data_IF_430030316892
#
_entry.id   IF_430030316892
#
_cell.length_a   1.000
_cell.length_b   1.000
_cell.length_c   1.000
_cell.angle_alpha   90.00
_cell.angle_beta   90.00
_cell.angle_gamma   90.00
#
_symmetry.space_group_name_H-M   'P 1'
#
loop_
_entity.id
_entity.type
_entity.pdbx_description
1 polymer ?
#
# COMPACT_ATOMS: atom_id res chain seq x y z
N UNK A 1 -11.51 -30.73 9.47
CA UNK A 1 -12.10 -29.04 9.19
C UNK A 1 -11.22 -28.83 8.06
N UNK A 2 -11.51 -28.70 7.11
CA UNK A 2 -9.95 -27.69 6.58
C UNK A 2 -9.35 -26.42 6.50
N UNK A 3 -8.21 -26.53 6.81
CA UNK A 3 -7.34 -25.19 7.96
C UNK A 3 -7.31 -24.89 6.38
N UNK A 4 -6.88 -23.57 6.36
CA UNK A 4 -6.76 -22.46 5.16
C UNK A 4 -5.52 -22.06 4.88
N UNK A 5 -5.18 -22.06 3.81
CA UNK A 5 -3.83 -22.08 3.40
C UNK A 5 -3.21 -20.58 3.67
N UNK A 6 -2.21 -20.63 4.09
CA UNK A 6 -1.30 -19.47 3.78
C UNK A 6 0.04 -19.54 3.00
N UNK A 7 0.26 -17.97 2.37
CA UNK A 7 0.98 -17.62 1.62
C UNK A 7 2.53 -18.74 1.02
N UNK A 8 3.01 -19.25 2.13
CA UNK A 8 4.19 -20.35 2.05
C UNK A 8 3.33 -22.23 1.48
N UNK A 9 1.93 -22.42 1.70
CA UNK A 9 1.98 -23.85 1.73
C UNK A 9 1.41 -24.33 0.42
N UNK A 10 2.17 -22.96 -0.63
CA UNK A 10 1.93 -23.05 -2.03
C UNK A 10 3.24 -23.13 -2.87
N UNK A 11 4.12 -23.31 -1.91
CA UNK A 11 5.61 -23.63 -2.23
C UNK A 11 6.21 -24.92 -0.80
N UNK A 12 5.78 -26.02 -1.35
CA UNK A 12 6.31 -26.78 -0.85
C UNK A 12 7.38 -27.09 0.64
N UNK A 13 6.98 -27.28 1.69
CA UNK A 13 7.57 -29.10 2.28
C UNK A 13 9.28 -28.56 2.80
N UNK A 14 8.50 -28.35 4.33
CA UNK A 14 10.02 -28.40 5.59
C UNK A 14 10.48 -27.71 6.42
N UNK A 15 9.80 -27.63 7.60
CA UNK A 15 10.76 -26.74 8.60
C UNK A 15 11.09 -25.20 8.69
N UNK A 16 11.13 -24.85 9.88
CA UNK A 16 10.90 -25.05 11.34
C UNK A 16 10.75 -23.57 12.02
N UNK A 17 9.59 -23.70 13.31
CA UNK A 17 9.90 -23.01 14.15
C UNK A 17 10.73 -21.57 14.57
N UNK A 18 9.91 -20.25 14.63
CA UNK A 18 9.68 -19.32 15.85
C UNK A 18 10.67 -18.63 15.58
N UNK A 19 10.66 -17.18 16.01
CA UNK A 19 10.57 -16.44 17.37
C UNK A 19 10.12 -15.03 16.92
N UNK A 20 8.99 -14.37 17.42
CA UNK A 20 8.68 -13.02 17.64
C UNK A 20 9.45 -12.37 18.53
N UNK A 21 10.56 -11.17 17.81
CA UNK A 21 10.94 -10.28 18.67
C UNK A 21 10.12 -9.13 18.49
N UNK A 22 9.79 -8.85 20.21
CA UNK A 22 8.98 -7.23 20.07
C UNK A 22 10.30 -6.27 19.87
N UNK A 23 9.93 -5.63 18.66
CA UNK A 23 10.85 -4.00 18.35
C UNK A 23 9.87 -2.84 19.35
N UNK A 24 11.27 -2.43 19.81
CA UNK A 24 10.73 -1.16 20.99
C UNK A 24 9.92 -0.02 20.10
N UNK A 25 8.60 0.53 20.43
CA UNK A 25 7.98 1.52 19.68
C UNK A 25 8.52 2.82 20.41
N UNK A 26 9.09 3.33 19.97
CA UNK A 26 9.75 4.76 20.50
C UNK A 26 8.16 5.31 19.40
N UNK A 27 7.14 5.80 20.05
CA UNK A 27 6.32 6.39 19.40
C UNK A 27 6.13 8.01 20.44
N UNK A 28 6.41 9.12 19.90
CA UNK A 28 6.24 10.01 20.36
C UNK A 28 4.81 10.75 20.68
N UNK A 29 4.40 11.26 21.99
CA UNK A 29 3.06 11.50 22.53
C UNK A 29 2.76 12.65 21.35
N UNK A 30 1.75 12.27 20.94
CA UNK A 30 0.98 13.39 19.76
C UNK A 30 -0.67 12.83 21.21
N UNK A 31 -0.69 14.49 21.51
CA UNK A 31 -2.21 14.70 22.15
C UNK A 31 -3.46 14.23 20.84
N UNK A 32 -4.58 13.39 21.73
CA UNK A 32 -5.45 12.67 20.91
C UNK A 32 -6.62 13.77 19.85
N UNK A 33 -5.72 14.00 18.94
CA UNK A 33 -6.75 14.84 17.92
C UNK A 33 -7.81 13.85 17.49
N UNK A 34 -8.95 13.97 17.26
CA UNK A 34 -9.88 13.60 17.11
C UNK A 34 -10.21 12.88 15.69
N UNK A 35 -10.88 11.60 15.56
CA UNK A 35 -10.46 11.26 14.59
C UNK A 35 -11.05 11.84 13.42
N UNK A 36 -10.61 12.26 12.00
CA UNK A 36 -11.27 12.99 11.10
C UNK A 36 -12.00 11.48 10.35
N UNK A 37 -12.93 11.89 10.48
CA UNK A 37 -14.53 11.14 9.75
C UNK A 37 -14.31 11.70 7.92
N UNK A 38 -14.13 10.12 7.09
CA UNK A 38 -14.35 11.00 6.10
C UNK A 38 -15.54 10.68 5.10
N UNK A 39 -16.60 10.76 4.21
CA UNK A 39 -17.70 10.31 3.51
C UNK A 39 -17.59 8.78 3.32
N UNK A 40 -17.99 7.70 3.67
CA UNK A 40 -18.25 6.98 3.10
C UNK A 40 -19.53 6.29 2.06
N UNK A 41 -19.12 5.36 0.77
CA UNK A 41 -19.75 5.38 -0.24
C UNK A 41 -20.17 3.95 -0.54
N UNK A 42 -19.02 2.82 0.14
CA UNK A 42 -19.41 1.68 0.37
C UNK A 42 -20.47 1.44 1.99
N UNK A 43 -21.49 0.23 1.54
CA UNK A 43 -22.03 -0.13 2.81
C UNK A 43 -21.38 -1.13 3.45
N UNK A 44 -21.89 -1.56 4.68
CA UNK A 44 -21.08 -2.41 5.77
C UNK A 44 -20.62 -3.57 4.77
N UNK A 45 -21.98 -4.51 4.04
CA UNK A 45 -21.87 -5.28 3.05
C UNK A 45 -20.85 -5.12 2.37
N UNK A 46 -20.24 -4.27 1.49
CA UNK A 46 -19.86 -4.06 0.69
C UNK A 46 -18.05 -4.46 0.83
N UNK A 47 -18.24 -3.14 2.17
CA UNK A 47 -17.14 -3.35 2.84
C UNK A 47 -16.39 -4.57 3.10
N UNK A 48 -17.11 -5.48 3.52
CA UNK A 48 -16.69 -6.83 4.10
C UNK A 48 -16.54 -7.91 2.62
N UNK A 49 -17.36 -7.52 1.69
CA UNK A 49 -17.03 -8.23 0.40
C UNK A 49 -15.64 -7.93 -0.10
N UNK A 50 -15.26 -6.33 -0.15
CA UNK A 50 -14.17 -5.58 -0.44
C UNK A 50 -12.90 -6.17 -0.04
N UNK A 51 -13.52 -5.95 1.38
CA UNK A 51 -12.07 -6.88 2.40
C UNK A 51 -11.75 -8.17 2.17
N UNK A 52 -12.55 -9.23 1.73
CA UNK A 52 -12.58 -10.52 1.22
C UNK A 52 -12.12 -10.41 0.08
N UNK A 53 -12.03 -9.46 -1.25
CA UNK A 53 -11.55 -9.54 -1.92
C UNK A 53 -10.19 -9.44 -2.44
N UNK A 54 -9.67 -7.90 -1.35
CA UNK A 54 -8.68 -7.21 -1.46
C UNK A 54 -7.39 -8.56 -0.50
N UNK A 55 -8.22 -9.02 0.59
CA UNK A 55 -7.01 -10.24 0.95
C UNK A 55 -7.16 -11.42 0.36
N UNK A 56 -7.86 -11.67 -0.83
CA UNK A 56 -7.55 -12.89 -1.70
C UNK A 56 -6.22 -12.04 -2.79
N UNK A 57 -5.99 -10.91 -2.84
CA UNK A 57 -5.30 -10.16 -3.44
C UNK A 57 -3.68 -9.87 -2.62
N UNK A 58 -3.69 -9.91 -1.27
CA UNK A 58 -2.78 -9.78 -0.17
C UNK A 58 -2.82 -10.38 0.85
N UNK A 59 -3.02 -11.54 0.72
CA UNK A 59 -3.44 -12.36 2.09
C UNK A 59 -3.01 -12.09 3.00
N UNK A 60 -3.88 -12.56 4.67
CA UNK A 60 -3.07 -12.67 6.11
C UNK A 60 -2.51 -13.42 5.93
N UNK A 61 -1.40 -13.52 6.45
CA UNK A 61 -0.31 -14.42 7.26
C UNK A 61 0.36 -14.35 8.20
N UNK A 62 1.70 -14.50 8.64
CA UNK A 62 2.54 -13.92 9.64
C UNK A 62 2.49 -12.56 9.48
N UNK A 63 2.24 -12.01 8.42
CA UNK A 63 2.42 -10.51 8.41
C UNK A 63 1.15 -9.84 7.88
N UNK A 64 0.74 -8.87 7.94
CA UNK A 64 -0.66 -8.16 7.70
C UNK A 64 -1.47 -8.05 6.06
N UNK A 65 -2.79 -8.76 6.16
CA UNK A 65 -3.28 -9.24 4.56
C UNK A 65 -3.32 -7.39 3.89
N UNK A 66 -4.06 -7.21 3.12
CA UNK A 66 -4.59 -5.99 2.74
C UNK A 66 -5.57 -5.42 3.82
N UNK A 67 -6.66 -5.84 4.04
CA UNK A 67 -7.96 -4.93 4.48
C UNK A 67 -6.99 -4.83 6.28
N UNK A 68 -6.14 -5.59 6.47
CA UNK A 68 -5.61 -4.95 8.16
C UNK A 68 -4.47 -3.74 7.45
N UNK A 69 -3.78 -3.78 6.52
CA UNK A 69 -3.22 -2.62 5.81
C UNK A 69 -4.35 -1.46 5.93
N UNK A 70 -5.39 -0.93 5.99
CA UNK A 70 -6.27 -0.40 5.52
C UNK A 70 -6.73 -0.05 3.85
N UNK A 71 -6.34 -1.27 3.27
CA UNK A 71 -7.33 -0.56 1.83
C UNK A 71 -8.35 -0.55 1.57
N UNK A 72 -9.70 -1.17 2.83
CA UNK A 72 -11.17 -1.38 1.98
C UNK A 72 -11.06 0.53 2.58
N UNK A 73 -10.49 1.15 3.54
CA UNK A 73 -10.58 2.72 4.19
C UNK A 73 -10.26 3.29 2.71
N UNK A 74 -8.86 2.82 2.02
CA UNK A 74 -7.86 3.91 1.20
C UNK A 74 -9.24 3.96 0.07
N UNK A 75 -9.79 2.40 -0.52
CA UNK A 75 -10.77 2.52 -1.57
C UNK A 75 -11.97 4.02 -1.16
N UNK A 76 -12.85 3.38 -0.19
CA UNK A 76 -13.87 3.80 0.14
C UNK A 76 -13.60 5.61 0.37
N UNK A 77 -12.63 6.04 0.79
CA UNK A 77 -12.20 7.44 0.83
C UNK A 77 -11.90 8.07 -0.46
N UNK A 78 -11.19 7.35 -1.48
CA UNK A 78 -10.82 7.29 -3.19
C UNK A 78 -12.47 7.60 -3.61
N UNK A 79 -12.85 6.88 -3.30
CA UNK A 79 -14.74 6.87 -4.06
C UNK A 79 -15.04 7.64 -3.42
N UNK A 80 -14.85 8.95 -2.19
CA UNK A 80 -15.62 10.14 -1.56
C UNK A 80 -14.62 11.46 -2.36
N UNK A 81 -13.82 11.45 -2.69
CA UNK A 81 -12.88 11.98 -2.60
C UNK A 81 -12.88 13.76 -3.34
N UNK A 82 -14.37 13.61 -4.01
CA UNK A 82 -14.60 14.82 -4.67
C UNK A 82 -16.03 14.86 -3.91
N UNK A 83 -16.93 14.77 -3.09
CA UNK A 83 -17.58 14.61 -2.10
C UNK A 83 -16.56 15.84 -1.32
N UNK A 84 -18.10 17.18 -0.65
CA UNK A 84 -18.16 18.04 0.51
C UNK A 84 -17.82 17.12 1.45
N UNK A 85 -16.26 17.51 2.31
CA UNK A 85 -15.74 16.84 3.40
C UNK A 85 -14.81 15.42 2.66
N UNK A 86 -14.83 15.31 1.13
CA UNK A 86 -13.73 14.59 0.72
C UNK A 86 -12.68 14.04 1.08
N UNK A 87 -11.46 13.17 1.21
CA UNK A 87 -10.27 13.10 1.66
C UNK A 87 -9.51 13.95 0.40
N UNK A 88 -8.55 14.26 0.24
CA UNK A 88 -7.81 14.98 -0.78
C UNK A 88 -6.95 13.81 -1.64
N UNK A 89 -7.04 13.88 -2.89
CA UNK A 89 -6.62 13.20 -4.29
C UNK A 89 -5.12 13.63 -3.80
N UNK A 90 -4.15 14.30 -3.62
CA UNK A 90 -3.14 14.61 -3.93
C UNK A 90 -2.32 15.83 -2.24
N UNK A 91 -2.23 14.75 -1.50
CA UNK A 91 -1.22 15.30 -0.38
C UNK A 91 -0.07 16.35 -0.67
N UNK A 92 -0.31 17.24 0.34
CA UNK A 92 0.73 18.53 0.58
C UNK A 92 2.22 17.97 0.79
N UNK A 93 2.59 18.88 1.19
CA UNK A 93 4.00 19.02 1.26
C UNK A 93 5.14 19.94 1.74
N UNK A 94 6.77 20.20 2.18
CA UNK A 94 7.44 18.76 1.45
C UNK A 94 7.60 17.58 2.51
N UNK A 95 7.16 17.77 3.42
CA UNK A 95 7.02 16.45 4.81
C UNK A 95 6.15 16.08 5.43
N UNK A 96 6.59 14.54 5.27
CA UNK A 96 5.54 13.82 6.52
C UNK A 96 5.48 13.77 7.78
N UNK A 97 6.22 14.61 8.50
CA UNK A 97 6.41 14.69 9.60
C UNK A 97 6.96 13.66 10.43
N UNK A 98 7.65 12.77 9.68
CA UNK A 98 7.83 11.08 10.20
C UNK A 98 9.18 11.38 10.09
N UNK A 99 10.37 11.98 9.59
CA UNK A 99 11.55 12.12 10.14
C UNK A 99 11.87 13.44 10.85
N UNK A 100 12.53 13.40 11.52
CA UNK A 100 13.35 14.82 12.45
C UNK A 100 13.99 15.70 11.37
N UNK A 101 14.54 17.02 12.07
CA UNK A 101 15.77 17.93 10.79
C UNK A 101 16.86 17.49 11.18
N UNK A 102 18.06 17.15 10.38
CA UNK A 102 19.22 17.33 10.79
C UNK A 102 19.76 18.39 11.70
N UNK A 103 20.66 17.61 12.44
CA UNK A 103 21.41 18.62 13.60
C UNK A 103 22.64 18.81 12.54
N UNK A 104 23.69 19.99 13.12
CA UNK A 104 24.25 20.21 11.84
C UNK A 104 25.55 19.43 12.14
N UNK A 105 25.84 18.39 12.66
CA UNK A 105 26.75 17.08 12.36
C UNK A 105 26.30 16.02 11.33
N UNK A 106 24.99 16.26 10.67
CA UNK A 106 24.37 15.25 10.40
C UNK A 106 23.32 14.27 10.78
N UNK A 107 23.39 14.21 11.92
CA UNK A 107 22.66 13.51 13.08
C UNK A 107 21.17 13.73 12.99
N UNK A 108 20.35 12.84 13.72
CA UNK A 108 18.92 12.78 13.92
C UNK A 108 18.55 14.24 15.15
N UNK A 109 17.91 15.18 14.90
CA UNK A 109 17.83 16.15 15.94
C UNK A 109 16.16 15.60 16.55
N UNK A 110 15.72 16.34 18.06
CA UNK A 110 14.82 15.75 18.03
C UNK A 110 13.21 17.21 17.90
N UNK A 111 13.59 17.61 17.01
CA UNK A 111 12.99 18.78 16.14
C UNK A 111 12.03 17.92 14.51
N UNK A 112 10.84 17.88 14.71
CA UNK A 112 10.45 17.18 13.64
C UNK A 112 9.30 18.27 12.90
N UNK A 113 9.18 18.44 11.70
CA UNK A 113 8.64 19.00 10.51
C UNK A 113 6.70 18.78 11.11
N UNK A 114 6.25 19.79 10.86
CA UNK A 114 4.46 19.60 10.70
C UNK A 114 4.43 18.09 9.27
N UNK A 115 2.81 17.61 9.66
CA UNK A 115 2.54 17.09 8.65
C UNK A 115 1.98 17.67 7.51
N UNK A 116 2.58 18.03 6.70
CA UNK A 116 2.57 18.95 5.60
C UNK A 116 1.72 18.02 4.28
N UNK A 117 1.73 16.23 4.65
CA UNK A 117 0.96 15.58 3.65
C UNK A 117 -1.08 15.63 3.81
N UNK A 118 -1.16 15.80 5.02
CA UNK A 118 -2.92 16.51 5.48
C UNK A 118 -3.07 17.56 5.10
N UNK A 119 -2.51 18.41 4.49
CA UNK A 119 -2.92 19.95 3.64
C UNK A 119 -2.70 19.17 2.23
N UNK A 120 -4.45 18.72 1.97
CA UNK A 120 -4.21 18.46 0.31
C UNK A 120 -3.97 19.47 -0.60
N UNK A 121 -3.47 19.43 -1.39
CA UNK A 121 -3.36 20.39 -3.09
C UNK A 121 -4.98 20.23 -3.57
N UNK A 122 -5.17 21.48 -3.76
CA UNK A 122 -6.28 21.68 -4.74
C UNK A 122 -5.72 21.11 -6.26
N UNK A 123 -6.78 20.90 -6.87
CA UNK A 123 -6.93 20.65 -8.65
C UNK A 123 -7.04 21.65 -9.28
N UNK A 124 -6.35 21.52 -10.21
CA UNK A 124 -7.02 22.01 -11.54
C UNK A 124 -7.58 21.63 -12.09
N UNK A 125 -7.98 22.68 -13.21
CA UNK A 125 -9.79 21.98 -14.11
C UNK A 125 -9.66 20.99 -14.96
N UNK A 126 -8.70 20.84 -15.38
CA UNK A 126 -8.36 19.48 -16.06
C UNK A 126 -7.93 18.61 -15.22
N UNK A 127 -7.33 18.51 -13.84
CA UNK A 127 -6.97 17.53 -12.99
C UNK A 127 -8.47 17.11 -12.66
N UNK A 128 -9.44 18.24 -11.91
CA UNK A 128 -10.72 18.51 -11.67
C UNK A 128 -11.57 17.44 -12.61
N UNK A 129 -11.41 17.87 -13.83
CA UNK A 129 -12.36 16.97 -14.80
C UNK A 129 -12.44 15.84 -15.46
N UNK A 130 -10.78 15.13 -14.84
CA UNK A 130 -10.47 13.85 -14.95
C UNK A 130 -10.68 12.85 -14.07
N UNK A 131 -10.56 13.52 -12.81
CA UNK A 131 -10.49 12.71 -11.77
C UNK A 131 -12.19 13.06 -11.89
N UNK A 132 -13.31 13.45 -12.05
CA UNK A 132 -14.44 13.27 -11.68
C UNK A 132 -14.72 12.09 -13.12
N UNK A 133 -14.06 12.26 -14.16
CA UNK A 133 -14.24 11.62 -15.50
C UNK A 133 -13.55 9.91 -14.68
N UNK A 134 -13.07 9.62 -14.33
CA UNK A 134 -12.64 8.06 -13.31
C UNK A 134 -13.52 7.89 -12.44
N UNK A 135 -13.87 8.81 -10.95
CA UNK A 135 -14.98 8.05 -10.11
C UNK A 135 -16.04 8.15 -10.94
N UNK A 136 -16.75 8.86 -11.74
CA UNK A 136 -18.21 9.15 -11.90
C UNK A 136 -18.98 8.71 -13.34
N UNK A 137 -17.46 8.16 -14.24
CA UNK A 137 -17.66 7.84 -15.67
C UNK A 137 -18.51 9.16 -16.71
N UNK A 138 -18.81 9.08 -17.95
CA UNK A 138 -18.96 9.97 -19.03
C UNK A 138 -20.19 10.52 -18.39
N UNK A 139 -21.16 10.11 -17.56
CA UNK A 139 -22.83 10.36 -17.41
C UNK A 139 -22.35 11.17 -16.03
N UNK A 140 -21.50 10.97 -15.26
CA UNK A 140 -21.62 12.25 -14.05
C UNK A 140 -20.54 13.35 -14.32
N UNK A 141 -19.71 13.41 -15.17
CA UNK A 141 -18.93 14.56 -15.78
C UNK A 141 -19.24 15.36 -16.80
N UNK A 142 -19.46 16.20 -16.82
CA UNK A 142 -19.68 16.87 -17.64
C UNK A 142 -19.35 17.12 -18.66
N UNK A 143 -19.45 17.14 -20.17
CA UNK A 143 -18.22 16.99 -21.01
C UNK A 143 -17.59 16.09 -21.03
N UNK A 144 -17.11 14.88 -20.37
CA UNK A 144 -16.76 13.79 -20.44
C UNK A 144 -17.12 12.36 -21.14
N UNK A 145 -17.52 13.28 -22.04
CA UNK A 145 -18.30 11.64 -22.84
C UNK A 145 -18.06 12.06 -24.81
N UNK A 146 -16.92 13.34 -25.19
CA UNK A 146 -17.22 13.64 -26.38
C UNK A 146 -17.13 12.70 -27.12
N UNK A 147 -16.41 11.26 -27.34
CA UNK A 147 -16.67 9.80 -28.14
C UNK A 147 -17.15 8.71 -27.44
N UNK A 148 -18.29 9.15 -26.81
CA UNK A 148 -19.37 8.14 -26.08
C UNK A 148 -19.72 7.51 -26.97
N UNK A 149 -20.44 8.62 -28.31
CA UNK A 149 -21.19 7.77 -29.43
C UNK A 149 -20.44 6.56 -30.38
N UNK A 150 -19.27 6.77 -30.49
CA UNK A 150 -18.34 6.26 -31.48
C UNK A 150 -17.75 4.79 -30.58
N UNK A 151 -17.21 5.46 -28.96
CA UNK A 151 -16.78 4.60 -27.84
C UNK A 151 -17.71 3.45 -27.06
N UNK A 152 -18.17 4.10 -26.77
CA UNK A 152 -19.44 3.90 -25.85
C UNK A 152 -19.01 4.72 -24.32
N UNK A 153 -19.79 4.45 -23.73
CA UNK A 153 -19.52 5.37 -22.38
C UNK A 153 -17.98 4.78 -21.88
N UNK A 154 -17.87 5.99 -20.56
CA UNK A 154 -16.91 5.30 -19.80
C UNK A 154 -17.39 5.68 -18.61
N UNK A 155 -17.12 3.79 -18.12
CA UNK A 155 -18.22 3.72 -16.56
C UNK A 155 -17.06 4.09 -15.58
N UNK A 156 -17.93 5.36 -14.48
CA UNK A 156 -16.67 5.48 -13.49
C UNK A 156 -16.51 4.57 -12.61
N UNK A 157 -15.25 4.74 -11.62
CA UNK A 157 -15.17 3.55 -10.52
C UNK A 157 -16.20 3.16 -10.03
N UNK A 158 -16.97 4.20 -9.42
CA UNK A 158 -17.97 4.04 -8.48
C UNK A 158 -18.70 2.67 -8.60
N UNK A 159 -19.42 3.15 -10.37
CA UNK A 159 -20.34 2.03 -10.76
C UNK A 159 -19.91 0.88 -10.90
N UNK A 160 -18.25 0.56 -11.33
CA UNK A 160 -18.10 -0.29 -11.73
C UNK A 160 -17.52 -0.83 -10.30
N UNK A 161 -16.77 -0.38 -8.91
CA UNK A 161 -17.35 -1.34 -7.77
C UNK A 161 -18.15 -1.88 -7.53
N UNK A 162 -18.91 -1.05 -7.80
CA UNK A 162 -20.55 -1.33 -7.08
C UNK A 162 -20.91 -2.41 -7.92
N UNK A 163 -21.11 -2.55 -8.99
CA UNK A 163 -21.62 -3.48 -9.85
C UNK A 163 -20.56 -4.90 -9.62
N UNK A 164 -19.08 -4.87 -9.46
CA UNK A 164 -18.34 -5.97 -9.11
C UNK A 164 -18.63 -6.56 -7.83
N UNK A 165 -19.02 -5.35 -6.41
CA UNK A 165 -19.40 -6.30 -5.49
C UNK A 165 -20.97 -6.63 -5.34
N UNK A 166 -21.89 -5.77 -6.37
CA UNK A 166 -23.02 -6.81 -6.28
C UNK A 166 -23.34 -7.87 -6.70
N UNK A 167 -22.63 -8.15 -7.76
CA UNK A 167 -22.15 -9.39 -8.39
C UNK A 167 -21.54 -10.62 -7.78
N UNK A 168 -20.40 -10.38 -7.12
CA UNK A 168 -20.05 -11.10 -5.79
C UNK A 168 -20.71 -11.13 -4.93
N UNK A 169 -21.30 -10.25 -4.39
CA UNK A 169 -22.53 -10.95 -2.92
C UNK A 169 -23.43 -11.39 -3.52
N UNK A 170 -24.11 -11.02 -4.62
CA UNK A 170 -24.80 -12.23 -5.46
C UNK A 170 -24.67 -14.20 -5.52
N UNK A 171 -23.22 -14.07 -5.97
CA UNK A 171 -22.86 -15.21 -6.11
C UNK A 171 -22.45 -16.11 -4.72
N UNK A 172 -21.90 -15.23 -3.51
CA UNK A 172 -21.50 -15.33 -2.48
C UNK A 172 -21.84 -14.15 -1.14
N UNK A 173 -22.89 -14.76 -1.12
CA UNK A 173 -23.76 -14.03 0.25
C UNK A 173 -22.93 -13.36 1.41
N UNK A 174 -22.27 -14.64 1.86
CA UNK A 174 -21.15 -14.83 3.18
C UNK A 174 -19.69 -14.47 2.96
N UNK A 175 -19.60 -13.74 1.66
CA UNK A 175 -18.13 -13.48 1.73
C UNK A 175 -17.25 -12.58 2.13
N UNK A 176 -17.58 -12.14 3.27
CA UNK A 176 -17.22 -10.91 4.12
C UNK A 176 -16.26 -11.90 5.44
N UNK A 177 -17.09 -13.15 5.42
CA UNK A 177 -16.40 -14.21 6.49
C UNK A 177 -16.19 -15.64 5.66
N UNK A 178 -15.83 -15.52 4.41
CA UNK A 178 -15.16 -16.93 3.73
C UNK A 178 -13.58 -17.18 3.97
N UNK A 179 -13.27 -18.65 4.22
CA UNK A 179 -11.99 -19.18 4.44
C UNK A 179 -11.31 -18.36 2.79
N UNK A 180 -10.01 -18.54 2.94
CA UNK A 180 -8.73 -18.30 2.26
C UNK A 180 -9.23 -18.97 0.73
N UNK A 181 -9.64 -20.20 0.68
CA UNK A 181 -10.07 -20.90 -0.18
C UNK A 181 -11.53 -20.43 -0.93
N UNK A 182 -12.35 -19.50 -0.19
CA UNK A 182 -13.59 -18.70 -0.42
C UNK A 182 -13.17 -17.46 -0.84
N UNK A 183 -12.17 -17.00 -0.19
CA UNK A 183 -12.10 -15.64 -0.72
C UNK A 183 -11.29 -16.04 -2.18
N UNK A 184 -10.36 -17.06 -2.63
CA UNK A 184 -9.61 -16.80 -3.52
C UNK A 184 -10.91 -17.69 -4.56
N UNK A 185 -11.71 -18.09 -4.58
CA UNK A 185 -12.64 -18.93 -5.32
C UNK A 185 -13.46 -17.28 -5.98
N UNK A 186 -13.95 -16.91 -4.86
CA UNK A 186 -14.94 -15.61 -5.46
C UNK A 186 -14.18 -14.42 -5.76
N UNK A 187 -12.13 -13.98 -5.65
CA UNK A 187 -11.64 -13.29 -6.53
C UNK A 187 -11.32 -13.73 -7.99
N UNK A 188 -11.37 -15.40 -7.62
CA UNK A 188 -11.28 -16.12 -9.30
C UNK A 188 -11.87 -15.98 -10.37
N UNK A 189 -13.61 -16.17 -9.83
CA UNK A 189 -14.61 -15.57 -10.49
C UNK A 189 -14.97 -14.34 -11.06
N UNK A 190 -14.35 -13.46 -10.37
CA UNK A 190 -14.15 -12.34 -11.60
C UNK A 190 -13.92 -12.18 -12.95
N UNK A 191 -14.18 -11.31 -13.35
CA UNK A 191 -14.11 -10.90 -15.12
C UNK A 191 -12.28 -10.72 -14.81
N UNK A 192 -11.12 -10.92 -16.06
CA UNK A 192 -10.03 -10.51 -15.88
C UNK A 192 -10.02 -8.60 -15.91
N UNK A 193 -10.59 -8.26 -16.10
CA UNK A 193 -10.64 -6.79 -15.87
C UNK A 193 -10.91 -6.33 -14.66
N UNK A 194 -12.06 -7.20 -14.10
CA UNK A 194 -12.02 -6.32 -12.50
C UNK A 194 -10.97 -6.80 -11.23
N UNK A 195 -10.55 -8.10 -11.80
CA UNK A 195 -9.15 -8.66 -11.20
C UNK A 195 -7.82 -7.78 -10.98
N UNK A 196 -8.17 -7.38 -12.47
CA UNK A 196 -6.94 -5.84 -12.67
C UNK A 196 -6.83 -4.70 -11.66
N UNK A 197 -8.58 -3.97 -11.72
CA UNK A 197 -8.48 -3.16 -10.34
C UNK A 197 -8.65 -3.32 -9.75
N UNK A 198 -8.80 -4.65 -9.40
CA UNK A 198 -8.77 -4.72 -7.90
C UNK A 198 -7.09 -4.77 -7.11
N UNK A 199 -6.76 -5.49 -8.07
CA UNK A 199 -5.10 -5.56 -7.92
C UNK A 199 -4.56 -4.20 -7.91
N UNK A 200 -4.68 -3.57 -9.07
CA UNK A 200 -4.09 -2.11 -8.60
C UNK A 200 -4.77 -1.32 -7.62
N UNK A 201 -5.94 -1.18 -7.18
CA UNK A 201 -6.37 -0.42 -5.92
C UNK A 201 -6.06 -1.52 -4.49
N UNK A 202 -5.59 -2.03 -4.68
CA UNK A 202 -5.10 -2.78 -3.48
C UNK A 202 -3.24 -2.64 -2.93
N UNK A 203 -2.46 -2.85 -4.15
CA UNK A 203 -1.18 -2.01 -4.42
C UNK A 203 -1.26 -0.46 -4.02
N UNK A 204 -2.38 0.15 -4.52
CA UNK A 204 -2.11 1.40 -4.22
C UNK A 204 -2.80 1.72 -3.31
N UNK A 205 -3.78 1.35 -2.20
CA UNK A 205 -4.16 1.42 -0.91
C UNK A 205 -3.17 0.72 0.27
N UNK A 206 -2.98 -0.79 -0.30
CA UNK A 206 -1.53 -1.23 0.49
C UNK A 206 0.02 -0.05 0.61
N UNK A 207 0.56 0.30 -0.08
CA UNK A 207 1.73 0.28 -0.29
C UNK A 207 1.66 2.07 -0.79
N UNK A 208 1.01 2.84 -0.79
CA UNK A 208 0.83 4.08 -0.78
C UNK A 208 0.95 5.08 0.38
N UNK A 209 1.13 6.18 0.45
CA UNK A 209 1.46 7.33 2.34
C UNK A 209 0.38 7.00 2.80
N UNK A 210 0.40 6.70 4.14
CA UNK A 210 -0.57 6.25 4.94
C UNK A 210 -1.75 7.27 5.01
N UNK A 211 -1.26 8.87 4.78
CA UNK A 211 -2.31 9.82 4.83
C UNK A 211 -3.36 9.46 3.66
N UNK A 212 -3.29 8.68 3.06
CA UNK A 212 -4.41 8.29 2.27
C UNK A 212 -5.60 7.34 2.58
N UNK A 213 -5.49 6.60 3.79
CA UNK A 213 -6.31 5.96 4.76
C UNK A 213 -5.70 3.88 4.74
N UNK A 214 -4.95 4.04 3.24
CA UNK A 214 -4.16 2.72 3.65
C UNK A 214 -2.87 2.55 4.02
N UNK A 215 -2.05 1.83 4.14
CA UNK A 215 -0.62 1.52 4.34
C UNK A 215 -0.47 2.34 5.86
N UNK A 216 -1.46 1.19 6.60
CA UNK A 216 -1.58 1.93 8.06
C UNK A 216 -0.06 1.44 9.13
N UNK A 217 -0.05 3.10 9.42
CA UNK A 217 1.51 2.89 10.45
C UNK A 217 2.44 2.53 9.31
N UNK A 218 3.01 2.35 8.05
CA UNK A 218 3.83 2.28 6.93
C UNK A 218 3.76 0.65 7.00
N UNK A 219 3.03 0.07 7.57
CA UNK A 219 3.06 -1.46 7.86
C UNK A 219 3.00 -2.03 6.29
N UNK A 220 2.45 -1.46 4.91
CA UNK A 220 3.11 -1.84 3.82
C UNK A 220 4.29 -1.32 3.48
N UNK A 221 4.54 -0.62 3.83
CA UNK A 221 6.30 -0.36 3.80
C UNK A 221 7.14 -0.87 3.94
N UNK A 222 6.74 -1.59 5.39
CA UNK A 222 7.48 -2.44 5.59
C UNK A 222 7.49 -4.12 5.47
N UNK A 223 6.54 -4.19 4.93
CA UNK A 223 6.25 -5.86 4.12
C UNK A 223 7.16 -5.41 3.10
N UNK A 224 6.77 -4.52 2.38
CA UNK A 224 8.02 -3.79 0.93
C UNK A 224 9.28 -3.43 1.43
N UNK A 225 9.91 -3.89 2.14
CA UNK A 225 11.10 -3.56 3.11
C UNK A 225 11.80 -2.03 2.73
N UNK A 226 10.88 -1.07 2.17
CA UNK A 226 10.57 0.48 2.33
C UNK A 226 10.68 1.26 3.83
N UNK A 227 11.38 1.56 4.23
CA UNK A 227 11.50 2.72 5.40
C UNK A 227 10.42 3.51 5.85
N UNK A 228 10.07 3.72 4.82
CA UNK A 228 9.20 5.25 4.17
C UNK A 228 9.97 6.69 4.18
N UNK A 229 9.67 7.40 4.29
CA UNK A 229 9.65 8.84 3.79
C UNK A 229 11.17 9.15 4.70
N UNK A 230 12.51 9.60 4.39
CA UNK A 230 13.07 9.95 5.18
C UNK A 230 13.48 11.48 5.34
N UNK A 231 12.82 12.12 4.47
CA UNK A 231 13.05 13.74 4.82
C UNK A 231 12.46 14.52 5.83
N UNK A 232 12.99 15.52 6.48
CA UNK A 232 14.25 16.38 6.03
C UNK A 232 15.64 15.69 6.08
N UNK A 233 15.59 14.58 7.07
CA UNK A 233 16.73 13.97 7.69
C UNK A 233 17.57 13.36 6.70
N UNK A 234 16.79 12.78 5.60
CA UNK A 234 17.27 11.85 4.69
C UNK A 234 18.81 10.83 5.33
N UNK A 235 19.10 10.46 4.07
CA UNK A 235 20.30 9.48 4.23
C UNK A 235 21.66 9.83 4.09
N UNK A 236 21.97 11.28 4.06
CA UNK A 236 23.17 12.01 3.82
C UNK A 236 23.21 13.97 3.98
N UNK A 237 23.78 14.26 4.61
CA UNK A 237 23.91 15.39 5.08
C UNK A 237 25.40 16.05 5.10
N UNK A 238 25.01 17.45 4.44
CA UNK A 238 26.69 17.97 5.12
C UNK A 238 26.72 18.64 6.39
N UNK A 239 27.98 18.46 6.90
CA UNK A 239 28.16 18.53 8.00
C UNK A 239 29.34 20.02 7.84
N UNK A 240 28.97 20.80 8.29
CA UNK A 240 29.20 22.29 7.97
C UNK A 240 30.67 22.30 8.76
N UNK A 241 30.67 21.50 9.80
CA UNK A 241 31.69 21.74 10.61
C UNK A 241 33.00 20.98 10.27
N UNK A 242 32.63 19.95 9.63
CA UNK A 242 33.52 19.15 8.48
C UNK A 242 34.07 19.66 7.38
N UNK A 243 32.89 19.88 6.85
CA UNK A 243 33.21 20.93 5.42
C UNK A 243 32.98 19.70 4.34
N UNK A 244 32.40 18.85 4.84
CA UNK A 244 31.99 17.42 3.89
C UNK A 244 30.66 16.93 4.29
N UNK A 245 29.99 15.84 3.25
CA UNK A 245 28.89 15.29 3.21
C UNK A 245 29.08 14.17 3.99
N UNK A 246 28.50 13.94 5.63
CA UNK A 246 28.17 12.70 6.11
C UNK A 246 27.22 11.94 5.84
N UNK A 247 27.39 10.61 5.65
CA UNK A 247 26.37 9.51 5.45
C UNK A 247 25.67 8.96 7.27
N UNK A 248 24.80 8.65 7.24
CA UNK A 248 24.03 7.86 8.36
C UNK A 248 24.67 6.37 8.49
N UNK A 249 25.37 6.23 9.59
CA UNK A 249 26.12 4.41 9.63
C UNK A 249 25.29 3.39 9.40
N UNK A 250 23.84 3.41 9.72
CA UNK A 250 22.60 2.83 9.52
C UNK A 250 22.31 2.68 8.21
N UNK A 251 23.12 3.44 7.32
CA UNK A 251 22.30 4.04 5.80
C UNK A 251 23.67 4.46 4.98
N UNK A 252 24.56 3.38 4.68
CA UNK A 252 25.81 4.08 3.88
C UNK A 252 25.47 4.07 2.47
N UNK A 253 25.34 4.99 1.78
CA UNK A 253 25.32 5.42 0.64
C UNK A 253 26.53 4.98 -0.07
N UNK A 254 27.31 5.66 0.15
CA UNK A 254 28.51 5.39 -0.54
C UNK A 254 29.99 4.07 -0.10
N UNK A 255 29.26 3.43 0.93
CA UNK A 255 29.68 2.23 1.11
C UNK A 255 28.70 0.77 0.59
N UNK A 256 29.32 -0.58 1.08
CA UNK A 256 28.33 -1.38 1.25
C UNK A 256 27.92 -1.64 2.23
N UNK A 257 26.58 -2.28 2.07
CA UNK A 257 25.25 -2.16 3.20
C UNK A 257 26.25 -3.10 4.09
N UNK A 258 26.20 -2.53 5.32
CA UNK A 258 27.32 -3.36 6.69
C UNK A 258 26.60 -3.93 7.14
N UNK A 259 24.52 -4.29 7.37
CA UNK A 259 23.85 -5.24 7.85
C UNK A 259 23.98 -6.08 7.05
N UNK A 260 23.15 -7.80 8.23
CA UNK A 260 23.12 -8.82 7.70
C UNK A 260 22.06 -8.46 6.62
N UNK A 261 21.82 -9.13 5.24
CA UNK A 261 20.58 -9.38 5.09
C UNK A 261 19.48 -9.74 5.74
N UNK A 262 18.72 -8.35 6.02
CA UNK A 262 17.35 -8.70 6.61
C UNK A 262 16.56 -9.93 6.14
N UNK A 263 16.43 -10.40 4.49
CA UNK A 263 15.82 -11.38 4.62
C UNK A 263 16.44 -12.92 3.56
N UNK A 264 17.41 -12.74 4.52
CA UNK A 264 18.69 -13.94 4.25
C UNK A 264 17.58 -14.89 3.23
N UNK A 265 18.11 -15.52 1.44
CA UNK A 265 17.27 -16.81 1.14
C UNK A 265 17.87 -17.82 1.69
N UNK A 266 16.78 -19.18 1.91
CA UNK A 266 17.46 -19.87 2.51
C UNK A 266 17.95 -20.82 1.82
N UNK A 267 19.16 -21.66 2.78
CA UNK A 267 20.04 -22.43 1.76
C UNK A 267 19.36 -22.91 0.81
N UNK A 268 18.21 -23.79 0.51
CA UNK A 268 17.77 -24.64 -0.70
C UNK A 268 17.42 -23.62 -1.37
N UNK A 269 16.77 -22.41 -1.21
CA UNK A 269 16.64 -21.52 -2.62
C UNK A 269 17.90 -21.10 -3.10
N UNK A 270 19.26 -20.80 -2.49
CA UNK A 270 20.24 -20.26 -2.98
C UNK A 270 21.05 -21.41 -3.71
N UNK A 271 20.73 -23.14 -3.06
CA UNK A 271 21.37 -24.25 -4.24
C UNK A 271 20.39 -24.01 -5.71
N UNK A 272 19.25 -23.80 -5.65
CA UNK A 272 18.58 -23.82 -6.42
C UNK A 272 18.69 -22.91 -7.66
N UNK A 273 19.38 -21.12 -7.16
CA UNK A 273 19.92 -20.24 -8.24
C UNK A 273 21.08 -20.52 -8.29
N UNK A 274 21.92 -21.18 -7.82
CA UNK A 274 23.16 -21.21 -7.95
C UNK A 274 23.29 -22.60 -8.73
N UNK A 275 22.46 -23.81 -9.01
CA UNK A 275 22.33 -24.58 -9.93
C UNK A 275 22.02 -23.86 -11.55
N UNK A 276 20.82 -22.84 -11.20
CA UNK A 276 20.41 -22.22 -12.39
C UNK A 276 21.39 -21.19 -12.89
N UNK A 277 22.28 -20.76 -12.19
CA UNK A 277 22.87 -20.02 -12.70
C UNK A 277 24.52 -20.58 -13.57
N UNK A 278 24.48 -22.02 -12.74
CA UNK A 278 25.60 -22.70 -13.71
C UNK A 278 25.33 -23.46 -14.75
N UNK A 279 23.77 -23.75 -14.61
CA UNK A 279 23.28 -24.40 -16.18
C UNK A 279 23.36 -23.46 -17.21
N UNK A 280 23.02 -21.97 -17.14
CA UNK A 280 23.25 -21.03 -17.58
C UNK A 280 24.85 -20.34 -18.19
N UNK A 281 25.50 -20.98 -17.81
CA UNK A 281 26.92 -20.60 -17.94
C UNK A 281 27.49 -19.33 -16.96
N UNK A 282 27.04 -19.33 -15.61
CA UNK A 282 27.51 -18.36 -14.78
C UNK A 282 28.48 -19.11 -13.82
N UNK A 283 29.34 -18.48 -13.62
CA UNK A 283 30.66 -19.23 -12.42
C UNK A 283 30.24 -18.68 -11.36
N UNK A 284 30.64 -20.07 -10.38
CA UNK A 284 30.28 -19.98 -8.76
C UNK A 284 31.42 -18.95 -8.28
N UNK A 285 31.73 -17.96 -7.56
CA UNK A 285 32.29 -16.99 -7.31
C UNK A 285 32.41 -17.57 -5.93
N UNK A 286 33.84 -17.92 -5.43
CA UNK A 286 34.32 -18.46 -3.79
C UNK A 286 34.80 -17.44 -3.31
#
# INVERSE_FOLDING_TARGET
MPSTPSRREVLAWVSGAAAASALPACAPSSAPVPPVVFPRFLTDAERGALGALVDAVLPPDDLPGASALGVVEFIDRLLTALEPDGAPLFAGGPYSGRAPYPAPDGSPSRVFPANDFLQGLGLDRVQAKAWRLYLYGSDGTPGGGPNDALLGKTVGLRDRLRGLLGAALQKAPALATADDAGRAAAFKALSQEDRQLLIELTCDGAFSAPEYGGNLRGAGWALAGYEGDTLPLGFTQYDAVKGALTERAEFPMSKPESGADPRPLDSETRAVIAQLAMLAGGQEFK
#
